data_IF_488851660264
#
_entry.id   IF_488851660264
#
_cell.length_a   1.000
_cell.length_b   1.000
_cell.length_c   1.000
_cell.angle_alpha   90.00
_cell.angle_beta   90.00
_cell.angle_gamma   90.00
#
_symmetry.space_group_name_H-M   'P 1'
#
loop_
_entity.id
_entity.type
_entity.pdbx_description
1 polymer ?
#
# COMPACT_ATOMS: atom_id res chain seq x y z
N UNK A 1 -0.34 35.99 -18.10
CA UNK A 1 0.36 36.04 -17.07
C UNK A 1 -0.47 35.19 -15.67
N UNK A 2 -1.23 34.12 -15.88
CA UNK A 2 -2.04 33.30 -15.34
C UNK A 2 -1.99 32.73 -14.44
N UNK A 3 -0.42 31.63 -15.56
CA UNK A 3 -0.29 30.58 -15.45
C UNK A 3 -0.34 30.12 -14.09
N UNK A 4 0.29 30.46 -13.12
CA UNK A 4 0.49 30.37 -11.79
C UNK A 4 -0.49 29.89 -10.91
N UNK A 5 -1.17 31.12 -11.04
CA UNK A 5 -2.47 30.66 -10.20
C UNK A 5 -3.67 30.18 -10.80
N UNK A 6 -3.90 29.70 -11.70
CA UNK A 6 -4.66 28.64 -12.97
C UNK A 6 -3.79 27.22 -12.05
N UNK A 7 -2.82 27.18 -12.39
CA UNK A 7 -1.98 25.97 -12.19
C UNK A 7 -2.67 25.56 -10.76
N UNK A 8 -2.23 26.60 -9.72
CA UNK A 8 -2.26 26.63 -8.19
C UNK A 8 -3.66 26.16 -8.05
N UNK A 9 -4.92 26.82 -8.41
CA UNK A 9 -6.17 26.50 -8.02
C UNK A 9 -6.39 25.40 -8.94
N UNK A 10 -5.96 24.85 -9.70
CA UNK A 10 -6.48 23.64 -10.52
C UNK A 10 -5.99 22.68 -9.12
N UNK A 11 -4.49 22.71 -8.85
CA UNK A 11 -3.69 21.68 -8.16
C UNK A 11 -4.54 21.54 -6.85
N UNK A 12 -5.16 22.17 -5.92
CA UNK A 12 -5.58 22.58 -4.95
C UNK A 12 -7.30 22.17 -4.61
N UNK A 13 -7.66 22.63 -6.02
CA UNK A 13 -9.08 21.89 -6.22
C UNK A 13 -8.84 20.30 -6.37
N UNK A 14 -7.94 19.64 -6.98
CA UNK A 14 -7.66 18.28 -7.31
C UNK A 14 -7.44 17.73 -5.81
N UNK A 15 -6.36 18.01 -5.27
CA UNK A 15 -6.02 17.39 -3.82
C UNK A 15 -7.72 17.51 -3.06
N UNK A 16 -8.27 18.47 -3.03
CA UNK A 16 -10.12 18.45 -2.05
C UNK A 16 -10.90 17.72 -2.95
N UNK A 17 -10.82 17.89 -4.10
CA UNK A 17 -12.02 16.90 -4.40
C UNK A 17 -11.54 15.41 -4.73
N UNK A 18 -10.57 15.16 -4.86
CA UNK A 18 -9.93 13.80 -4.58
C UNK A 18 -9.72 12.96 -3.48
N UNK A 19 -8.43 13.53 -2.60
CA UNK A 19 -8.15 13.35 -1.46
C UNK A 19 -8.99 13.64 -0.41
N UNK A 20 -9.93 14.50 -0.57
CA UNK A 20 -11.07 15.14 0.83
C UNK A 20 -10.33 16.29 1.39
N UNK A 21 -10.98 17.22 1.94
CA UNK A 21 -10.84 18.50 2.44
C UNK A 21 -9.68 18.52 3.67
N UNK A 22 -9.83 17.31 4.15
CA UNK A 22 -8.55 16.75 5.57
C UNK A 22 -7.63 16.60 4.95
N UNK A 23 -7.51 16.02 3.44
CA UNK A 23 -6.28 15.39 3.52
C UNK A 23 -4.73 16.19 3.97
N UNK A 24 -4.82 16.92 3.31
CA UNK A 24 -3.47 17.94 3.88
C UNK A 24 -3.02 18.08 5.69
N UNK A 25 -4.50 18.50 5.89
CA UNK A 25 -4.09 18.55 7.57
C UNK A 25 -3.86 17.19 8.13
N UNK A 26 -4.28 15.74 7.56
CA UNK A 26 -4.09 14.38 8.14
C UNK A 26 -2.40 14.23 7.52
N UNK A 27 -2.45 14.71 6.36
CA UNK A 27 -1.13 14.06 5.98
C UNK A 27 0.06 14.72 6.96
N UNK A 28 -0.29 16.10 7.52
CA UNK A 28 0.88 17.00 8.29
C UNK A 28 0.74 16.56 9.30
N UNK A 29 -0.21 15.89 10.17
CA UNK A 29 -0.48 15.24 11.32
C UNK A 29 0.15 14.56 11.51
N UNK A 30 -0.04 13.09 10.43
CA UNK A 30 0.29 11.53 10.61
C UNK A 30 1.86 11.46 11.26
N UNK A 31 2.58 12.45 9.87
CA UNK A 31 3.98 12.40 9.22
C UNK A 31 4.70 13.42 9.70
N UNK A 32 4.32 14.95 10.53
CA UNK A 32 4.81 15.64 10.92
C UNK A 32 5.63 16.75 9.76
N UNK A 33 5.04 16.54 8.18
CA UNK A 33 5.74 17.61 7.16
C UNK A 33 5.05 19.04 7.22
N UNK A 34 5.39 19.80 6.18
CA UNK A 34 4.96 20.96 5.86
C UNK A 34 3.36 20.80 4.82
N UNK A 35 2.45 21.73 4.37
CA UNK A 35 1.38 21.33 3.25
C UNK A 35 1.88 21.36 2.23
N UNK A 36 2.84 21.96 2.18
CA UNK A 36 3.67 22.32 0.96
C UNK A 36 4.25 20.66 0.07
N UNK A 37 4.63 20.03 1.31
CA UNK A 37 5.10 18.73 0.92
C UNK A 37 3.75 17.65 0.86
N UNK A 38 2.87 17.69 1.77
CA UNK A 38 1.62 17.20 1.56
C UNK A 38 1.17 17.47 -0.02
N UNK A 39 1.09 18.42 -0.50
CA UNK A 39 0.52 19.05 -2.13
C UNK A 39 1.60 18.38 -2.54
N UNK A 40 3.10 18.17 -2.84
CA UNK A 40 3.67 17.90 -3.40
C UNK A 40 3.77 16.64 -3.86
N UNK A 41 3.28 15.65 -2.54
CA UNK A 41 3.12 14.25 -2.33
C UNK A 41 2.10 13.50 -2.84
N UNK A 42 1.28 14.43 -2.86
CA UNK A 42 -0.72 14.26 -3.84
C UNK A 42 -0.41 14.46 -5.10
N UNK A 43 0.48 15.14 -5.47
CA UNK A 43 0.76 15.64 -6.73
C UNK A 43 1.87 13.93 -7.75
N UNK A 44 2.50 13.98 -7.06
CA UNK A 44 2.99 12.57 -7.30
C UNK A 44 2.51 11.08 -7.13
N UNK A 45 1.36 11.45 -6.15
CA UNK A 45 0.57 10.30 -6.08
C UNK A 45 -0.26 9.89 -7.45
N UNK A 46 -0.90 11.09 -7.81
CA UNK A 46 -2.01 10.99 -8.82
C UNK A 46 -1.22 10.75 -10.14
N UNK A 47 -0.24 11.89 -10.18
CA UNK A 47 0.60 11.32 -11.91
C UNK A 47 1.05 9.58 -11.40
N UNK A 48 1.55 8.95 -10.92
CA UNK A 48 1.83 7.55 -10.06
C UNK A 48 0.83 6.43 -10.98
N UNK A 49 -0.23 6.60 -10.10
CA UNK A 49 -1.85 5.93 -9.73
C UNK A 49 -2.69 6.52 -10.70
N UNK A 50 -2.92 7.33 -11.61
CA UNK A 50 -4.08 7.80 -12.17
C UNK A 50 -5.31 8.16 -11.58
N UNK A 51 -5.05 8.87 -10.21
CA UNK A 51 -5.65 8.78 -8.94
C UNK A 51 -7.20 9.76 -9.91
N UNK A 52 -6.78 11.22 -10.21
CA UNK A 52 -7.69 12.30 -11.53
C UNK A 52 -8.57 11.41 -12.13
N UNK A 53 -7.97 10.87 -13.00
CA UNK A 53 -8.48 9.98 -13.65
C UNK A 53 -9.78 8.62 -13.41
N UNK A 54 -9.72 8.60 -12.38
CA UNK A 54 -10.24 7.04 -11.63
C UNK A 54 -11.33 8.22 -11.06
N UNK A 55 -11.25 8.72 -10.39
CA UNK A 55 -11.68 10.25 -9.60
C UNK A 55 -13.01 10.24 -10.60
N UNK A 56 -12.86 10.95 -11.49
CA UNK A 56 -13.89 11.70 -12.74
C UNK A 56 -14.43 10.56 -13.22
N UNK A 57 -14.62 9.14 -13.41
CA UNK A 57 -15.04 7.95 -14.10
C UNK A 57 -16.06 7.51 -12.93
N UNK A 58 -15.42 7.77 -11.73
CA UNK A 58 -16.39 7.30 -10.20
C UNK A 58 -17.21 8.47 -10.35
N UNK A 59 -16.88 10.07 -10.53
CA UNK A 59 -17.96 10.66 -10.54
C UNK A 59 -18.84 11.30 -11.71
N UNK A 60 -18.34 10.90 -12.79
CA UNK A 60 -19.58 11.02 -14.13
C UNK A 60 -20.82 9.59 -14.20
N UNK A 61 -20.21 8.66 -12.94
CA UNK A 61 -20.82 7.30 -13.10
C UNK A 61 -22.15 8.12 -12.01
N UNK A 62 -22.17 8.34 -11.33
CA UNK A 62 -22.84 8.93 -10.69
C UNK A 62 -23.52 9.91 -10.86
N UNK A 63 -23.26 11.18 -11.76
CA UNK A 63 -23.51 11.88 -11.99
C UNK A 63 -24.95 11.57 -13.32
N UNK A 64 -24.23 10.53 -13.70
CA UNK A 64 -25.02 9.59 -14.95
C UNK A 64 -26.47 8.85 -14.46
N UNK A 65 -26.04 8.40 -13.40
CA UNK A 65 -27.21 8.08 -12.27
C UNK A 65 -26.96 6.11 -12.66
N UNK A 66 -25.63 6.01 -13.44
CA UNK A 66 -25.00 4.96 -13.77
C UNK A 66 -24.74 3.86 -11.98
N UNK A 67 -24.00 4.71 -11.38
CA UNK A 67 -23.43 4.46 -10.04
C UNK A 67 -24.55 5.17 -9.09
N UNK A 68 -24.94 3.83 -8.29
CA UNK A 68 -25.94 4.24 -7.15
C UNK A 68 -25.07 5.29 -6.00
N UNK A 69 -25.19 6.39 -5.04
CA UNK A 69 -24.29 7.14 -4.38
C UNK A 69 -23.39 6.52 -3.41
N UNK A 70 -24.33 5.31 -2.65
CA UNK A 70 -23.58 4.47 -1.48
C UNK A 70 -22.18 3.70 -2.46
N UNK A 71 -22.42 3.39 -3.59
CA UNK A 71 -21.44 3.32 -4.30
C UNK A 71 -20.53 3.82 -4.57
N UNK A 72 -20.52 4.91 -5.25
CA UNK A 72 -19.83 6.14 -5.88
C UNK A 72 -18.92 6.66 -4.03
N UNK A 73 -19.64 6.68 -3.28
CA UNK A 73 -19.14 7.06 -1.74
C UNK A 73 -17.77 6.02 -1.34
N UNK A 74 -18.11 4.60 -1.79
CA UNK A 74 -17.19 4.04 -1.28
C UNK A 74 -16.15 3.63 -2.46
N UNK A 75 -16.37 3.97 -3.50
CA UNK A 75 -15.10 3.53 -4.22
C UNK A 75 -14.47 4.92 -4.25
N UNK A 76 -14.91 6.18 -3.80
CA UNK A 76 -14.45 7.35 -3.54
C UNK A 76 -13.48 7.26 -2.30
N UNK A 77 -13.73 6.57 -1.28
CA UNK A 77 -13.04 6.74 0.15
C UNK A 77 -12.07 5.25 0.21
N UNK A 78 -12.14 4.39 -0.83
CA UNK A 78 -11.20 3.35 -1.09
C UNK A 78 -10.13 4.22 -2.05
N UNK A 79 -10.40 4.99 -3.08
CA UNK A 79 -9.38 5.72 -3.48
C UNK A 79 -8.67 6.55 -2.44
N UNK A 80 -9.44 7.25 -1.57
CA UNK A 80 -8.64 8.04 -0.56
C UNK A 80 -8.04 7.27 0.09
N UNK A 81 -7.79 6.16 0.67
CA UNK A 81 -7.04 5.17 1.00
C UNK A 81 -6.04 4.73 0.25
N UNK A 82 -6.30 4.74 -0.84
CA UNK A 82 -4.93 4.42 -2.00
C UNK A 82 -3.98 6.00 -1.41
N UNK A 83 -4.69 6.92 -1.72
CA UNK A 83 -3.89 8.39 -2.08
C UNK A 83 -3.30 8.69 -0.49
N UNK A 84 -3.65 8.27 0.89
CA UNK A 84 -2.93 8.08 2.26
C UNK A 84 -1.97 7.45 2.22
N UNK A 85 -1.81 5.90 1.53
CA UNK A 85 -0.80 5.06 1.96
C UNK A 85 0.42 5.27 0.82
N UNK A 86 0.10 5.51 -0.44
CA UNK A 86 1.21 6.28 -1.36
C UNK A 86 1.72 7.64 -1.10
N UNK A 87 0.97 8.86 -0.26
CA UNK A 87 1.57 9.42 0.09
C UNK A 87 2.86 9.17 1.07
N UNK A 88 2.42 8.66 2.00
CA UNK A 88 2.71 8.25 3.21
C UNK A 88 3.93 7.77 2.88
N UNK A 89 3.84 6.61 1.72
CA UNK A 89 5.23 5.61 1.74
C UNK A 89 6.06 6.93 0.85
N UNK A 90 5.72 7.55 -0.21
CA UNK A 90 6.77 8.59 -0.87
C UNK A 90 7.37 9.67 0.13
N UNK A 91 6.88 9.61 1.60
CA UNK A 91 7.48 10.68 2.41
C UNK A 91 8.03 10.24 3.45
N UNK A 92 7.91 8.64 3.75
CA UNK A 92 8.83 7.81 4.45
C UNK A 92 10.40 7.36 3.91
N UNK A 93 10.07 6.75 2.50
CA UNK A 93 10.83 6.09 1.70
C UNK A 93 11.91 7.05 0.91
N UNK A 94 11.52 8.15 0.42
CA UNK A 94 12.51 9.37 -0.96
C UNK A 94 12.20 10.30 -0.14
N UNK A 95 13.94 11.34 -0.26
CA UNK A 95 14.24 12.30 0.12
C UNK A 95 13.59 13.45 0.29
N UNK A 96 13.12 13.86 1.09
CA UNK A 96 12.86 15.39 1.29
C UNK A 96 13.26 16.44 1.26
N UNK A 97 12.87 17.66 0.09
CA UNK A 97 11.45 17.68 -0.36
C UNK A 97 11.13 17.20 -1.43
N UNK A 98 10.13 16.51 -1.81
CA UNK A 98 9.71 15.38 -2.49
C UNK A 98 10.25 16.13 -3.93
N UNK A 99 10.61 15.58 -5.14
CA UNK A 99 11.63 16.04 -6.19
C UNK A 99 10.37 14.68 -7.11
N UNK A 100 8.84 15.76 -7.29
CA UNK A 100 7.75 15.31 -7.67
C UNK A 100 7.96 14.97 -9.24
N UNK A 101 8.70 15.56 -10.35
CA UNK A 101 9.25 14.90 -11.42
C UNK A 101 9.98 13.62 -11.40
N UNK A 102 10.67 13.65 -10.87
CA UNK A 102 11.68 12.41 -10.75
C UNK A 102 11.02 11.28 -10.17
N UNK A 103 10.19 11.28 -9.04
CA UNK A 103 9.70 10.06 -8.49
C UNK A 103 8.09 9.71 -9.66
N UNK A 104 7.49 10.80 -9.93
CA UNK A 104 7.01 10.43 -11.36
C UNK A 104 7.76 9.64 -12.30
N UNK A 105 8.92 10.24 -12.67
CA UNK A 105 9.61 9.04 -13.95
C UNK A 105 10.12 8.09 -13.35
N UNK A 106 10.47 7.97 -12.17
CA UNK A 106 10.57 6.31 -11.61
C UNK A 106 9.50 5.59 -11.84
N UNK A 107 8.49 5.75 -11.25
CA UNK A 107 7.14 5.10 -10.70
C UNK A 107 6.39 4.89 -11.76
N UNK A 108 5.82 6.20 -12.32
CA UNK A 108 4.56 6.27 -13.03
C UNK A 108 4.07 5.00 -14.59
N UNK A 109 5.08 4.77 -15.49
CA UNK A 109 5.02 4.22 -16.20
C UNK A 109 5.48 2.64 -15.77
N UNK A 110 6.18 2.52 -14.89
CA UNK A 110 6.49 0.83 -13.88
C UNK A 110 5.38 0.68 -13.70
N UNK A 111 4.61 1.12 -12.67
CA UNK A 111 2.91 1.16 -12.09
C UNK A 111 2.10 0.33 -13.28
N UNK A 112 1.79 1.40 -14.02
CA UNK A 112 1.31 1.40 -15.64
C UNK A 112 1.56 -0.26 -16.04
N UNK A 113 2.81 -0.20 -16.06
CA UNK A 113 3.28 -1.61 -16.90
C UNK A 113 2.53 -3.14 -16.03
N UNK A 114 3.27 -2.64 -14.65
CA UNK A 114 3.08 -3.78 -13.85
C UNK A 114 1.49 -4.26 -13.46
N UNK A 115 0.74 -2.99 -13.46
CA UNK A 115 -0.88 -3.47 -12.63
C UNK A 115 -1.19 -4.27 -13.44
N UNK A 116 -1.49 -4.66 -14.80
CA UNK A 116 -2.18 -5.68 -15.88
C UNK A 116 -1.63 -7.28 -15.60
N UNK A 117 -0.52 -7.19 -14.88
CA UNK A 117 0.19 -8.34 -14.43
C UNK A 117 -0.15 -9.03 -12.71
N UNK A 118 -1.10 -7.80 -11.86
CA UNK A 118 -1.54 -8.29 -10.35
C UNK A 118 -2.36 -8.83 -10.75
N UNK A 119 -2.97 -9.88 -11.05
CA UNK A 119 -4.07 -11.12 -10.94
C UNK A 119 -3.01 -12.19 -11.01
N UNK A 120 -1.78 -12.22 -11.46
CA UNK A 120 -1.19 -13.18 -11.17
C UNK A 120 -0.46 -13.29 -10.02
N UNK A 121 -0.30 -12.16 -8.99
CA UNK A 121 0.35 -12.46 -7.99
C UNK A 121 -0.14 -12.12 -6.64
N UNK A 122 -1.85 -11.81 -6.53
CA UNK A 122 -2.57 -11.49 -5.87
C UNK A 122 -2.80 -13.39 -5.57
N UNK A 123 -3.10 -13.77 -4.48
CA UNK A 123 -2.38 -15.44 -3.92
C UNK A 123 -4.15 -14.90 -2.56
N UNK A 124 -4.12 -16.26 -2.38
CA UNK A 124 -4.95 -16.51 -1.07
C UNK A 124 -6.72 -15.56 -0.79
N UNK A 125 -6.66 -14.95 0.08
CA UNK A 125 -7.32 -14.05 0.55
C UNK A 125 -7.68 -12.67 -0.11
N UNK A 126 -6.83 -12.31 -0.67
CA UNK A 126 -6.41 -10.91 -1.44
C UNK A 126 -7.05 -11.21 -2.62
N UNK A 127 -6.98 -12.41 -3.56
CA UNK A 127 -7.40 -12.31 -4.93
C UNK A 127 -8.85 -12.63 -4.71
N UNK A 128 -9.35 -13.26 -3.55
CA UNK A 128 -10.72 -13.49 -3.41
C UNK A 128 -11.57 -12.22 -2.44
N UNK A 129 -11.08 -11.15 -1.85
CA UNK A 129 -11.22 -10.05 -1.59
C UNK A 129 -11.97 -9.03 -3.09
N UNK A 130 -10.27 -8.91 -3.58
CA UNK A 130 -10.69 -8.15 -5.13
C UNK A 130 -11.52 -8.67 -6.03
N UNK A 131 -11.70 -10.07 -6.18
CA UNK A 131 -12.85 -10.46 -7.19
C UNK A 131 -14.02 -10.53 -6.80
N UNK A 132 -14.40 -10.35 -5.37
CA UNK A 132 -15.60 -9.80 -4.51
C UNK A 132 -16.31 -8.05 -4.88
N UNK A 133 -14.77 -7.41 -4.24
CA UNK A 133 -15.28 -6.04 -4.34
C UNK A 133 -15.19 -5.37 -6.11
N UNK A 134 -14.77 -6.08 -6.58
CA UNK A 134 -14.85 -5.69 -8.20
C UNK A 134 -16.25 -6.39 -8.83
N UNK A 135 -16.36 -7.60 -8.26
CA UNK A 135 -18.01 -8.34 -8.82
C UNK A 135 -18.81 -7.21 -7.91
N UNK A 136 -18.78 -6.73 -6.85
CA UNK A 136 -20.01 -5.56 -6.02
C UNK A 136 -19.93 -4.94 -6.87
N UNK A 137 -18.93 -3.87 -7.17
CA UNK A 137 -18.98 -2.42 -8.02
C UNK A 137 -19.53 -2.94 -9.43
N UNK A 138 -19.29 -4.12 -10.21
CA UNK A 138 -19.31 -3.96 -11.12
C UNK A 138 -21.24 -4.80 -11.31
N UNK A 139 -21.61 -5.45 -10.34
CA UNK A 139 -23.15 -5.33 -10.22
C UNK A 139 -23.71 -4.57 -9.89
N UNK A 140 -23.37 -3.37 -9.16
CA UNK A 140 -23.70 -1.77 -9.17
C UNK A 140 -23.53 -0.93 -10.30
N UNK A 141 -23.49 -1.37 -11.31
CA UNK A 141 -23.38 -0.36 -12.41
C UNK A 141 -21.71 -0.15 -12.83
N UNK A 142 -20.61 -0.35 -11.95
CA UNK A 142 -19.36 0.19 -12.57
C UNK A 142 -19.26 -0.61 -13.40
N UNK A 143 -17.94 0.03 -14.85
CA UNK A 143 -17.55 -0.56 -15.51
C UNK A 143 -16.70 -1.71 -15.37
N UNK A 144 -16.31 -2.94 -15.76
CA UNK A 144 -15.61 -4.24 -14.88
C UNK A 144 -13.72 -3.19 -14.91
N UNK A 145 -13.69 -2.43 -15.57
CA UNK A 145 -12.28 -1.97 -15.87
C UNK A 145 -12.08 -1.28 -14.36
N UNK A 146 -13.45 -0.06 -14.41
CA UNK A 146 -13.36 0.83 -13.22
C UNK A 146 -13.69 -0.02 -11.70
N UNK A 147 -14.12 -1.32 -11.81
CA UNK A 147 -14.68 -1.75 -10.32
C UNK A 147 -13.38 -2.34 -10.06
N UNK A 148 -12.68 -3.40 -10.95
CA UNK A 148 -11.90 -4.11 -11.08
C UNK A 148 -9.96 -2.61 -10.64
N UNK A 149 -10.01 -2.02 -11.12
CA UNK A 149 -8.97 -0.35 -10.39
C UNK A 149 -8.97 -0.31 -9.55
N UNK A 150 -10.27 0.02 -8.81
CA UNK A 150 -10.70 0.81 -7.26
C UNK A 150 -10.47 -0.61 -6.87
N UNK A 151 -10.88 -1.84 -6.85
CA UNK A 151 -10.68 -3.18 -5.91
C UNK A 151 -9.42 -3.30 -5.46
N UNK A 152 -8.04 -2.83 -6.70
CA UNK A 152 -7.15 -3.50 -6.47
C UNK A 152 -6.32 -2.65 -5.72
N UNK A 153 -6.83 -1.10 -5.67
CA UNK A 153 -6.18 -0.04 -5.26
C UNK A 153 -5.18 -0.25 -4.28
N UNK A 154 -5.54 -0.99 -3.12
CA UNK A 154 -4.81 -1.17 -2.12
C UNK A 154 -3.88 -2.30 -2.07
N UNK A 155 -3.87 -3.20 -3.08
CA UNK A 155 -2.55 -3.84 -3.51
C UNK A 155 -1.48 -3.30 -4.66
N UNK A 156 -2.09 -2.25 -5.66
CA UNK A 156 -1.43 -1.73 -6.61
C UNK A 156 -0.29 -0.55 -5.90
N UNK A 157 -1.02 0.15 -4.76
CA UNK A 157 0.29 0.98 -3.93
C UNK A 157 2.12 0.11 -3.72
N UNK A 158 1.72 -1.48 -3.20
CA UNK A 158 2.87 -1.82 -2.61
C UNK A 158 3.39 -2.55 -4.18
N UNK A 159 3.31 -1.91 -5.38
CA UNK A 159 4.25 -1.67 -6.39
C UNK A 159 5.24 -0.49 -6.16
N UNK A 160 4.88 0.33 -5.16
CA UNK A 160 6.19 1.23 -4.97
C UNK A 160 7.19 0.63 -4.10
N UNK A 161 7.19 -0.68 -3.17
CA UNK A 161 7.94 -1.38 -2.18
C UNK A 161 8.49 -2.32 -4.02
N UNK A 162 7.89 -2.69 -4.58
CA UNK A 162 8.68 -4.01 -5.41
C UNK A 162 9.42 -2.81 -6.85
N UNK A 163 9.26 -1.88 -6.76
CA UNK A 163 9.61 -1.12 -8.27
C UNK A 163 10.73 -0.50 -6.87
N UNK A 164 11.09 0.09 -5.76
CA UNK A 164 11.91 0.04 -5.06
C UNK A 164 12.70 -1.24 -4.48
N UNK A 165 12.11 -1.77 -4.36
CA UNK A 165 13.01 -2.94 -4.20
C UNK A 165 14.31 -3.30 -5.75
N UNK A 166 13.36 -3.70 -6.55
CA UNK A 166 13.99 -3.90 -7.52
C UNK A 166 15.10 -3.37 -8.05
N UNK A 167 15.08 -1.91 -7.94
CA UNK A 167 16.26 -0.89 -8.33
C UNK A 167 16.98 -1.20 -7.53
N UNK A 168 17.06 -1.89 -6.29
CA UNK A 168 18.09 -1.49 -5.55
C UNK A 168 18.68 -3.05 -5.42
N UNK A 169 17.92 -3.95 -6.03
CA UNK A 169 18.65 -5.75 -5.52
C UNK A 169 19.20 -5.88 -7.38
N UNK A 170 18.36 -4.86 -8.33
CA UNK A 170 18.92 -4.68 -9.54
C UNK A 170 18.59 -6.39 -10.34
N UNK A 171 17.12 -6.48 -9.93
CA UNK A 171 16.32 -7.37 -10.50
C UNK A 171 14.59 -7.21 -11.46
N UNK A 172 14.50 -8.46 -11.15
CA UNK A 172 13.38 -7.80 -12.72
C UNK A 172 12.14 -7.44 -11.44
N UNK A 173 11.51 -6.15 -11.48
CA UNK A 173 10.29 -5.94 -11.06
C UNK A 173 8.76 -6.85 -10.45
N UNK A 174 8.94 -7.99 -11.70
CA UNK A 174 7.66 -8.85 -11.80
C UNK A 174 7.98 -9.96 -11.33
N UNK A 175 9.95 -10.60 -10.95
CA UNK A 175 9.89 -11.36 -10.17
C UNK A 175 9.88 -11.20 -8.46
N UNK A 176 10.33 -9.80 -8.01
CA UNK A 176 9.62 -8.61 -7.08
C UNK A 176 8.94 -8.88 -6.44
N UNK A 177 8.10 -8.68 -7.31
CA UNK A 177 6.30 -8.80 -7.45
C UNK A 177 5.71 -10.29 -6.59
N UNK A 178 6.30 -11.15 -7.46
CA UNK A 178 6.01 -12.71 -7.36
C UNK A 178 6.01 -13.06 -5.54
N UNK A 179 7.27 -12.63 -5.26
CA UNK A 179 8.43 -12.84 -4.09
C UNK A 179 7.94 -12.39 -2.88
N UNK A 180 6.77 -10.48 -3.21
CA UNK A 180 6.59 -10.12 -2.22
C UNK A 180 5.20 -10.23 -2.40
N UNK A 181 4.40 -10.92 -3.13
CA UNK A 181 2.82 -11.18 -2.77
C UNK A 181 2.85 -12.67 -2.12
N UNK A 182 4.01 -13.30 -2.22
CA UNK A 182 4.00 -14.75 -1.79
C UNK A 182 4.46 -15.12 -0.02
N UNK A 183 5.17 -13.85 -0.17
CA UNK A 183 5.17 -13.63 1.42
C UNK A 183 4.46 -12.46 2.36
N UNK A 184 3.53 -11.65 1.20
CA UNK A 184 2.74 -11.04 1.51
C UNK A 184 1.87 -12.30 2.63
N UNK A 185 1.38 -13.38 2.04
CA UNK A 185 0.20 -14.42 1.48
C UNK A 185 0.92 -15.45 2.70
N UNK A 186 2.14 -16.03 2.31
CA UNK A 186 2.54 -16.52 3.99
C UNK A 186 2.83 -16.22 4.85
N UNK A 187 3.10 -15.11 5.40
CA UNK A 187 3.03 -14.43 6.64
C UNK A 187 1.18 -14.04 6.96
N UNK A 188 0.44 -14.13 5.98
CA UNK A 188 -1.09 -13.86 6.30
C UNK A 188 -0.92 -12.35 6.83
N UNK A 189 -0.15 -11.54 6.23
CA UNK A 189 -0.38 -9.78 6.75
C UNK A 189 -1.52 -9.39 6.21
N UNK A 190 -2.34 -10.16 5.17
CA UNK A 190 -3.49 -9.41 5.15
C UNK A 190 -4.37 -9.21 6.15
N UNK A 191 -4.77 -10.39 6.69
CA UNK A 191 -5.29 -10.78 7.81
C UNK A 191 -5.14 -9.50 9.46
N UNK A 192 -3.78 -9.44 9.41
CA UNK A 192 -3.52 -8.67 10.35
C UNK A 192 -3.85 -6.61 9.82
N UNK A 193 -3.59 -6.65 8.50
CA UNK A 193 -3.72 -5.34 7.95
C UNK A 193 -5.08 -5.33 8.18
N UNK A 194 -6.12 -6.21 7.84
CA UNK A 194 -7.73 -5.94 8.17
C UNK A 194 -8.05 -6.27 9.41
N UNK A 195 -7.31 -6.57 10.39
CA UNK A 195 -7.39 -6.52 11.48
C UNK A 195 -7.16 -4.70 12.55
N UNK A 196 -6.24 -4.54 12.16
CA UNK A 196 -5.89 -3.14 11.85
C UNK A 196 -6.72 -2.14 11.40
N UNK A 197 -7.51 -2.29 10.07
CA UNK A 197 -8.43 -1.90 9.72
C UNK A 197 -9.61 -1.54 10.60
N UNK A 198 -9.80 -2.78 10.87
CA UNK A 198 -10.50 -2.82 12.22
C UNK A 198 -11.13 -2.33 13.38
N UNK A 199 -10.11 -1.89 13.88
CA UNK A 199 -9.48 -1.16 15.24
C UNK A 199 -10.65 0.27 15.28
N UNK A 200 -10.59 0.60 16.71
CA UNK A 200 -11.54 1.93 16.71
C UNK A 200 -10.86 3.48 16.57
N UNK A 201 -11.66 4.47 16.03
CA UNK A 201 -10.77 5.37 16.02
C UNK A 201 -11.17 6.82 16.73
N UNK A 202 -11.54 6.14 18.21
CA UNK A 202 -11.78 7.18 19.10
C UNK A 202 -11.15 8.76 19.75
N UNK A 203 -10.02 8.26 19.22
CA UNK A 203 -8.71 9.81 18.89
C UNK A 203 -7.75 9.66 18.26
N UNK A 204 -6.87 10.55 18.16
CA UNK A 204 -5.68 10.94 17.64
C UNK A 204 -4.66 9.77 17.49
N UNK A 205 -4.88 9.27 19.43
CA UNK A 205 -3.34 8.53 19.61
C UNK A 205 -4.06 6.97 19.00
N UNK A 206 -5.30 6.75 18.99
CA UNK A 206 -5.80 5.51 18.39
C UNK A 206 -5.19 5.51 17.18
N UNK A 207 -5.71 6.56 16.36
CA UNK A 207 -5.52 6.72 14.43
C UNK A 207 -4.19 6.86 14.62
N UNK A 208 -3.16 7.33 15.54
CA UNK A 208 -1.70 7.20 15.34
C UNK A 208 -1.13 6.10 15.50
N UNK A 209 -1.34 5.00 16.14
CA UNK A 209 -1.31 3.64 16.55
C UNK A 209 -1.56 2.76 16.03
N UNK A 210 -2.54 2.94 14.85
CA UNK A 210 -3.01 2.25 13.87
C UNK A 210 -1.81 2.26 12.74
N UNK A 211 -1.84 3.32 12.51
CA UNK A 211 -0.54 4.15 11.45
C UNK A 211 0.44 3.43 11.80
N UNK A 212 1.06 3.23 13.00
CA UNK A 212 1.96 2.41 13.41
C UNK A 212 2.57 1.45 13.37
N UNK A 213 1.43 0.76 13.48
CA UNK A 213 1.03 -0.95 13.28
C UNK A 213 1.42 -1.01 11.81
N UNK A 214 0.68 -0.23 10.94
CA UNK A 214 0.34 -0.95 9.61
C UNK A 214 1.67 -0.51 9.01
N UNK A 215 2.68 0.59 9.48
CA UNK A 215 4.14 1.13 8.61
C UNK A 215 4.72 0.02 9.27
N UNK A 216 4.67 -0.45 10.64
CA UNK A 216 5.93 -1.45 11.09
C UNK A 216 5.63 -2.73 10.40
N UNK A 217 4.01 -3.50 9.63
CA UNK A 217 3.87 -4.55 8.82
C UNK A 217 4.62 -4.45 7.51
N UNK A 218 4.64 -3.27 6.98
CA UNK A 218 4.87 -3.25 5.19
C UNK A 218 6.40 -3.04 5.52
N UNK A 219 7.31 -2.20 6.34
CA UNK A 219 8.36 -1.67 6.58
C UNK A 219 8.95 -3.19 6.91
N UNK A 220 8.68 -4.19 8.10
CA UNK A 220 9.21 -5.43 8.19
C UNK A 220 8.90 -5.91 6.58
N UNK A 221 7.67 -6.61 6.11
CA UNK A 221 7.34 -7.33 4.89
C UNK A 221 8.22 -6.59 4.00
N UNK A 222 8.54 -5.35 3.72
CA UNK A 222 9.23 -5.02 2.47
C UNK A 222 11.55 -5.66 3.12
N UNK A 223 11.64 -5.42 4.18
CA UNK A 223 13.20 -5.96 4.62
C UNK A 223 13.05 -7.15 4.66
N UNK A 224 11.64 -7.93 4.47
CA UNK A 224 12.26 -9.42 4.48
C UNK A 224 12.08 -10.00 3.09
N UNK A 225 11.56 -9.23 2.44
CA UNK A 225 11.51 -9.45 0.92
C UNK A 225 12.59 -9.11 0.48
N UNK A 226 13.56 -8.43 0.81
CA UNK A 226 15.41 -8.29 0.66
C UNK A 226 16.04 -9.91 1.13
N UNK A 227 15.64 -9.98 2.56
CA UNK A 227 16.27 -10.74 2.97
C UNK A 227 15.95 -12.14 2.31
N UNK A 228 14.88 -12.63 1.77
CA UNK A 228 14.83 -13.27 0.74
C UNK A 228 15.52 -13.35 -0.59
N UNK A 229 14.72 -12.17 -0.99
CA UNK A 229 15.55 -12.46 -2.60
C UNK A 229 17.27 -12.25 -2.48
N UNK A 230 18.09 -12.02 -1.34
CA UNK A 230 19.47 -12.03 -1.17
C UNK A 230 19.52 -13.59 -1.02
N UNK A 231 19.11 -14.91 -1.03
CA UNK A 231 19.41 -16.17 -0.94
C UNK A 231 18.56 -17.17 -1.85
N UNK A 232 17.71 -16.55 -2.41
CA UNK A 232 16.66 -17.24 -3.58
C UNK A 232 17.17 -16.59 -5.38
N UNK A 233 17.61 -17.55 -5.88
CA UNK A 233 18.19 -17.23 -7.32
C UNK A 233 16.61 -16.53 -8.30
N UNK A 234 17.06 -15.55 -9.22
CA UNK A 234 16.06 -15.22 -10.37
C UNK A 234 15.37 -16.23 -10.75
N UNK A 235 15.08 -17.07 -11.39
CA UNK A 235 13.83 -18.53 -12.03
C UNK A 235 13.44 -18.72 -11.47
N UNK A 236 14.18 -19.15 -9.66
CA UNK A 236 12.59 -19.41 -8.50
C UNK A 236 11.45 -18.82 -8.43
N UNK A 237 10.27 -19.23 -8.37
CA UNK A 237 9.19 -18.79 -7.84
C UNK A 237 9.50 -17.67 -6.41
N UNK A 238 8.31 -17.00 -5.96
CA UNK A 238 8.57 -16.48 -5.08
C UNK A 238 8.50 -17.69 -3.48
N UNK A 239 7.50 -18.42 -3.52
CA UNK A 239 7.40 -19.69 -3.32
C UNK A 239 8.95 -20.31 -2.48
N UNK A 240 9.80 -21.03 -3.53
CA UNK A 240 10.98 -21.49 -3.63
C UNK A 240 11.81 -20.48 -2.57
N UNK A 241 11.69 -19.58 -3.26
CA UNK A 241 13.22 -18.73 -2.68
C UNK A 241 12.60 -18.24 -1.12
N UNK A 242 11.32 -18.61 -0.88
CA UNK A 242 10.55 -18.55 0.62
C UNK A 242 11.40 -19.74 1.58
N UNK A 243 11.15 -20.84 0.70
CA UNK A 243 11.61 -22.39 1.55
C UNK A 243 13.06 -21.86 1.84
N UNK A 244 13.97 -21.30 0.89
CA UNK A 244 15.48 -21.32 1.04
C UNK A 244 15.43 -20.37 2.17
N UNK A 245 15.26 -19.72 2.21
CA UNK A 245 15.02 -18.62 3.50
C UNK A 245 14.93 -18.96 4.83
N UNK A 246 13.64 -19.72 4.92
CA UNK A 246 13.06 -20.42 5.91
C UNK A 246 13.81 -21.55 6.39
N UNK A 247 14.82 -22.30 5.49
CA UNK A 247 15.36 -23.26 5.86
C UNK A 247 17.34 -22.24 6.56
N UNK A 248 17.30 -21.58 6.41
CA UNK A 248 18.57 -20.54 6.95
C UNK A 248 18.14 -19.79 7.94
N UNK A 249 16.88 -19.30 8.15
CA UNK A 249 16.67 -18.86 9.29
C UNK A 249 15.70 -19.36 10.40
N UNK A 250 15.42 -20.46 10.13
CA UNK A 250 14.55 -21.53 10.90
C UNK A 250 13.76 -21.33 12.03
N UNK A 251 14.81 -21.10 13.16
CA UNK A 251 14.62 -21.09 14.11
C UNK A 251 13.98 -19.98 15.00
N UNK A 252 14.54 -18.46 14.21
CA UNK A 252 13.80 -17.72 14.20
C UNK A 252 12.22 -17.11 13.72
N UNK A 253 12.17 -17.87 12.52
CA UNK A 253 10.70 -17.97 11.83
C UNK A 253 9.73 -18.83 12.62
N UNK A 254 10.19 -19.94 13.28
CA UNK A 254 9.19 -20.26 13.85
C UNK A 254 8.94 -20.06 15.07
N UNK A 255 9.99 -19.45 15.83
CA UNK A 255 9.48 -18.89 16.92
C UNK A 255 8.38 -17.47 16.82
N UNK A 256 8.59 -16.47 16.05
CA UNK A 256 7.50 -15.60 15.89
C UNK A 256 6.23 -16.41 14.99
N UNK A 257 6.43 -17.00 13.82
CA UNK A 257 5.25 -17.59 13.15
C UNK A 257 4.53 -18.62 14.85
N UNK A 258 4.88 -19.07 15.70
CA UNK A 258 3.78 -19.77 16.89
C UNK A 258 3.28 -18.72 17.49
N UNK A 259 3.77 -17.67 18.06
CA UNK A 259 3.54 -16.56 18.52
C UNK A 259 1.93 -15.77 17.61
N UNK A 260 2.69 -15.64 16.25
CA UNK A 260 1.36 -15.40 15.36
C UNK A 260 0.35 -15.97 15.27
N UNK A 261 0.42 -17.47 15.48
CA UNK A 261 -0.96 -18.86 15.44
C UNK A 261 -1.60 -18.22 16.43
N UNK A 262 -0.80 -18.03 17.35
CA UNK A 262 -1.95 -17.69 18.83
C UNK A 262 -2.56 -16.46 19.13
N UNK A 263 -2.10 -15.88 18.24
CA UNK A 263 -3.12 -14.23 17.68
C UNK A 263 -3.68 -14.31 17.03
N UNK A 264 -3.91 -15.06 16.09
CA UNK A 264 -4.21 -15.22 14.89
C UNK A 264 -6.03 -16.39 15.31
N UNK A 265 -5.90 -17.04 16.19
CA UNK A 265 -6.56 -18.65 17.23
C UNK A 265 -7.20 -17.39 17.94
N UNK A 266 -7.10 -16.50 18.59
CA UNK A 266 -7.83 -15.56 19.63
C UNK A 266 -8.95 -14.77 18.83
N UNK A 267 -10.16 -14.46 19.54
CA UNK A 267 -11.28 -13.83 19.26
C UNK A 267 -11.19 -12.22 19.11
N UNK A 268 -9.99 -11.37 19.89
CA UNK A 268 -9.93 -10.10 20.16
C UNK A 268 -8.54 -9.80 19.57
N UNK A 269 -8.68 -8.72 18.71
CA UNK A 269 -7.35 -7.95 17.87
C UNK A 269 -7.73 -6.48 18.68
N UNK A 270 -6.97 -6.23 19.46
CA UNK A 270 -6.73 -5.21 20.00
C UNK A 270 -5.32 -4.54 19.53
N UNK A 271 -5.36 -3.17 19.78
CA UNK A 271 -4.21 -2.72 19.78
C UNK A 271 -2.59 -3.20 20.32
N UNK A 272 -2.72 -3.65 21.26
CA UNK A 272 -2.02 -4.54 21.94
C UNK A 272 -1.57 -5.99 21.18
N UNK A 273 -2.04 -6.62 20.64
CA UNK A 273 -2.01 -7.64 20.44
C UNK A 273 -1.91 -7.50 18.97
N UNK A 274 -2.28 -6.63 18.04
CA UNK A 274 -1.63 -6.27 16.81
C UNK A 274 -0.03 -5.84 16.81
N UNK A 275 0.18 -5.04 17.86
CA UNK A 275 1.49 -4.22 18.58
C UNK A 275 2.47 -5.59 18.41
N UNK A 276 1.95 -6.55 19.13
CA UNK A 276 2.53 -7.69 19.49
C UNK A 276 3.24 -8.36 17.97
N UNK A 277 2.40 -8.61 16.97
CA UNK A 277 1.88 -9.23 15.65
C UNK A 277 2.98 -8.68 14.89
N UNK A 278 2.69 -7.37 14.79
CA UNK A 278 3.62 -6.20 13.62
C UNK A 278 5.18 -6.84 14.85
N UNK A 279 5.81 -6.83 15.89
CA UNK A 279 6.78 -6.95 16.04
C UNK A 279 7.55 -8.45 16.04
N UNK A 280 6.96 -9.42 16.20
CA UNK A 280 7.10 -10.32 16.07
C UNK A 280 7.01 -10.83 14.15
N UNK A 281 6.40 -10.40 12.96
CA UNK A 281 7.02 -10.25 11.69
C UNK A 281 8.20 -9.55 11.74
N UNK A 282 8.79 -8.52 12.39
CA UNK A 282 9.32 -7.68 12.38
C UNK A 282 10.71 -8.32 13.02
N UNK A 283 10.61 -9.28 13.83
CA UNK A 283 11.39 -9.96 14.22
C UNK A 283 11.91 -11.18 13.59
N UNK A 284 11.44 -11.50 12.43
CA UNK A 284 12.15 -12.21 11.54
C UNK A 284 13.09 -11.80 10.67
N UNK A 285 13.16 -10.53 10.45
CA UNK A 285 14.07 -9.57 9.37
C UNK A 285 15.47 -10.40 10.40
N UNK A 286 16.66 -9.66 9.41
CA UNK A 286 17.81 -9.87 9.63
C UNK A 286 18.01 -8.42 10.15
N UNK A 287 18.40 -8.58 11.78
CA UNK A 287 19.11 -7.54 12.44
C UNK A 287 20.18 -7.47 11.96
N UNK A 288 21.09 -6.44 11.31
CA UNK A 288 21.97 -5.80 10.42
C UNK A 288 21.97 -4.59 11.55
N UNK A 289 22.22 -4.78 12.44
CA UNK A 289 23.19 -3.89 13.78
C UNK A 289 24.01 -3.19 12.76
N UNK A 290 23.59 -2.35 11.68
CA UNK A 290 24.13 -1.33 11.45
C UNK A 290 23.70 0.00 11.42
N UNK A 291 23.60 0.72 12.48
CA UNK A 291 22.74 2.60 12.54
C UNK A 291 24.30 2.66 11.74
N UNK A 292 23.68 3.53 10.68
CA UNK A 292 23.96 4.43 9.92
C UNK A 292 23.18 5.10 9.27
N UNK A 293 22.86 6.12 10.29
CA UNK A 293 22.53 7.71 10.42
C UNK A 293 23.43 8.07 9.14
N UNK A 294 23.08 8.50 7.74
CA UNK A 294 24.04 9.77 7.56
C UNK A 294 22.94 10.25 6.67
#
# INVERSE_FOLDING_TARGET
>A
QLRREIVTTMLVNNVVDTGGITFAYRVTEDVGVGYVDAVRTFAATDAIFGITTLWRQIHDGGENGQLPVDVSDRMTLDLRRLIDRAARWLLNYRPQPLAVGAEINRFAAKVAALTPLMPQWLRGADKAIVEKEAGEFAAHGASPDLAYSVAIGLYKYSLLDVIDIADIVERDPAEVADTYFALMDHLGTDGLLTAVSGLPRDDRWHSLARLAIRDDIYGSLRALCFDVLAVGEPDETGEQKIAEWEHTNGSRVERARRTLSEIYAGDHSDIATLSVAARQIRSMTRTTGTGQSA
#
